data_IF_671739730774
#
_entry.id   IF_671739730774
#
_cell.length_a   1.000
_cell.length_b   1.000
_cell.length_c   1.000
_cell.angle_alpha   90.00
_cell.angle_beta   90.00
_cell.angle_gamma   90.00
#
_symmetry.space_group_name_H-M   'P 1'
#
loop_
_entity.id
_entity.type
_entity.pdbx_description
1 polymer ?
#
# COMPACT_ATOMS: atom_id res chain seq x y z
N UNK A 1 -13.81 0.42 3.84
CA UNK A 1 -12.63 -0.26 4.14
C UNK A 1 -12.81 -0.72 2.17
N UNK A 2 -12.57 -0.34 1.24
CA UNK A 2 -13.09 -0.34 0.10
C UNK A 2 -11.97 -0.44 -1.05
N UNK A 3 -11.02 0.41 -0.65
CA UNK A 3 -9.60 0.43 -1.40
C UNK A 3 -8.76 -1.14 -1.11
N UNK A 4 -9.17 -2.07 -0.27
CA UNK A 4 -8.27 -3.36 -0.30
C UNK A 4 -8.46 -3.75 -1.54
N UNK A 5 -9.59 -4.14 -2.17
CA UNK A 5 -9.84 -4.72 -3.43
C UNK A 5 -9.00 -3.90 -4.66
N UNK A 6 -9.01 -2.84 -4.99
CA UNK A 6 -8.62 -1.99 -5.83
C UNK A 6 -6.59 -2.40 -6.32
N UNK A 7 -6.26 -3.12 -5.13
CA UNK A 7 -4.64 -3.83 -5.42
C UNK A 7 -4.63 -4.90 -6.26
N UNK A 8 -4.28 -4.51 -7.53
CA UNK A 8 -4.43 -5.75 -8.26
C UNK A 8 -3.45 -6.77 -8.51
N UNK A 9 -2.52 -6.33 -7.51
CA UNK A 9 -1.13 -6.89 -7.29
C UNK A 9 -1.16 -7.38 -5.48
N UNK A 10 -2.63 -7.76 -4.84
CA UNK A 10 -2.93 -7.92 -3.40
C UNK A 10 -1.90 -7.73 -2.20
N UNK A 11 -1.00 -6.75 -2.75
CA UNK A 11 -0.11 -6.04 -1.79
C UNK A 11 -0.62 -5.13 -0.56
N UNK A 12 -2.15 -4.96 -0.48
CA UNK A 12 -2.81 -4.40 0.64
C UNK A 12 -4.14 -5.46 1.03
N UNK A 13 -3.21 -5.23 2.57
CA UNK A 13 -4.41 -6.46 2.98
C UNK A 13 -4.93 -5.43 4.26
N UNK A 14 -6.28 -5.75 4.94
CA UNK A 14 -6.52 -5.34 6.38
C UNK A 14 -5.84 -6.33 7.48
N UNK A 15 -5.28 -5.79 8.80
CA UNK A 15 -5.32 -6.57 9.76
C UNK A 15 -6.20 -6.10 10.90
N UNK A 16 -7.18 -7.03 11.29
CA UNK A 16 -8.10 -6.69 11.91
C UNK A 16 -8.07 -6.71 13.53
N UNK A 17 -6.61 -6.99 13.93
CA UNK A 17 -6.24 -6.87 15.40
C UNK A 17 -5.97 -5.32 15.22
N UNK A 18 -5.63 -5.07 14.42
CA UNK A 18 -4.70 -3.48 14.43
C UNK A 18 -5.97 -2.52 13.47
N UNK A 19 -7.04 -3.24 13.29
CA UNK A 19 -8.07 -1.78 12.58
C UNK A 19 -7.36 -1.21 11.89
N UNK A 20 -6.11 -1.65 11.11
CA UNK A 20 -5.38 -1.34 10.13
C UNK A 20 -5.68 -1.69 8.94
N UNK A 21 -4.92 -1.29 7.80
CA UNK A 21 -4.77 -1.73 6.33
C UNK A 21 -3.02 -1.62 6.56
N UNK A 22 -2.47 -2.50 6.24
CA UNK A 22 -1.28 -2.87 5.77
C UNK A 22 -0.57 -3.56 4.32
N UNK A 23 0.24 -2.75 3.72
CA UNK A 23 0.84 -2.59 2.54
C UNK A 23 2.02 -3.37 2.84
N UNK A 24 2.37 -4.36 2.06
CA UNK A 24 3.59 -5.32 1.57
C UNK A 24 4.36 -4.75 0.57
N UNK A 25 5.10 -3.82 1.05
CA UNK A 25 5.80 -3.04 0.48
C UNK A 25 6.48 -3.62 -0.76
N UNK A 26 7.17 -5.02 -0.30
CA UNK A 26 7.68 -5.62 -1.18
C UNK A 26 7.14 -6.37 -2.39
N UNK A 27 5.99 -6.19 -2.44
CA UNK A 27 4.69 -6.33 -3.65
C UNK A 27 4.34 -5.09 -4.19
N UNK A 28 4.06 -4.09 -3.87
CA UNK A 28 3.75 -2.85 -4.11
C UNK A 28 3.96 -2.51 -5.54
N UNK A 29 3.61 -2.59 -6.83
CA UNK A 29 4.09 -1.92 -7.61
C UNK A 29 3.77 0.12 -7.66
N UNK A 30 3.43 0.63 -6.77
CA UNK A 30 3.27 1.54 -6.68
C UNK A 30 2.03 2.43 -7.65
N UNK A 31 1.28 1.34 -8.17
CA UNK A 31 0.19 2.16 -9.29
C UNK A 31 -0.31 2.99 -8.36
N UNK A 32 -0.93 3.64 -7.22
CA UNK A 32 -1.44 4.58 -6.40
C UNK A 32 -3.46 4.26 -6.73
N UNK A 33 -3.84 3.27 -6.88
CA UNK A 33 -5.37 3.25 -6.93
C UNK A 33 -5.75 3.08 -5.42
N UNK A 34 -5.08 2.67 -4.70
CA UNK A 34 -5.30 2.54 -3.15
C UNK A 34 -5.47 3.84 -2.89
N UNK A 35 -4.70 4.71 -3.23
CA UNK A 35 -4.67 6.52 -2.22
C UNK A 35 -5.89 6.70 -2.85
N UNK A 36 -6.44 6.42 -4.28
CA UNK A 36 -7.32 7.67 -4.52
C UNK A 36 -9.18 7.08 -3.91
N UNK A 37 -9.06 5.51 -3.38
CA UNK A 37 -9.98 5.21 -2.91
C UNK A 37 -10.12 4.84 -1.39
N UNK A 38 -8.69 5.29 -0.73
CA UNK A 38 -8.87 4.92 0.72
C UNK A 38 -8.98 6.01 1.02
N UNK A 39 -9.98 6.19 2.09
CA UNK A 39 -10.77 7.59 2.89
C UNK A 39 -9.58 8.13 3.73
N UNK A 40 -9.65 8.90 4.30
CA UNK A 40 -9.07 9.62 5.44
C UNK A 40 -7.19 9.82 5.00
N UNK A 41 -7.15 10.21 3.65
CA UNK A 41 -5.52 10.09 3.60
C UNK A 41 -4.53 8.90 4.05
N UNK A 42 -5.07 7.62 4.30
CA UNK A 42 -4.73 6.57 5.17
C UNK A 42 -3.70 6.21 4.16
N UNK A 43 -3.65 6.07 3.08
CA UNK A 43 -2.12 5.67 2.21
C UNK A 43 -1.45 6.81 1.50
N UNK A 44 -0.57 6.58 1.76
CA UNK A 44 0.26 7.95 0.97
C UNK A 44 1.09 7.13 -0.05
N UNK A 45 1.64 7.28 -1.23
CA UNK A 45 2.20 7.02 -1.95
C UNK A 45 3.88 7.97 -1.76
N UNK A 46 4.95 6.87 -1.70
CA UNK A 46 6.16 7.54 -1.80
C UNK A 46 7.55 6.73 -2.57
N UNK A 47 8.40 7.92 -2.95
CA UNK A 47 9.46 6.66 -3.88
C UNK A 47 10.27 5.87 -3.10
N UNK A 48 10.19 4.92 -3.63
CA UNK A 48 10.79 3.53 -3.52
C UNK A 48 12.01 3.61 -2.89
N UNK A 49 13.07 4.62 -3.50
CA UNK A 49 14.13 4.63 -3.48
C UNK A 49 14.31 6.00 -2.34
N UNK A 50 13.61 6.15 -1.63
CA UNK A 50 13.63 6.90 -0.33
C UNK A 50 13.27 6.07 0.75
N UNK A 51 13.09 4.72 0.77
CA UNK A 51 13.59 3.62 1.78
C UNK A 51 14.24 2.83 1.52
N UNK A 52 15.38 2.90 1.92
CA UNK A 52 16.77 1.97 1.97
C UNK A 52 16.83 0.80 2.15
N UNK A 53 15.22 -0.20 2.74
CA UNK A 53 15.32 -1.27 2.70
C UNK A 53 14.45 -2.02 1.12
N UNK A 54 14.26 -0.95 0.36
CA UNK A 54 13.13 -1.29 -0.90
C UNK A 54 13.95 -0.60 -2.54
N UNK A 55 15.25 0.32 -1.78
CA UNK A 55 15.83 0.92 -3.34
C UNK A 55 16.21 -0.31 -4.06
N UNK A 56 16.33 -1.39 -3.96
CA UNK A 56 17.22 -2.47 -5.34
C UNK A 56 16.05 -3.52 -4.85
N UNK A 57 14.82 -3.26 -4.53
CA UNK A 57 13.91 -4.23 -4.67
C UNK A 57 12.82 -4.28 -5.76
N UNK A 58 12.60 -4.65 -7.05
CA UNK A 58 11.82 -4.49 -8.43
C UNK A 58 11.18 -5.48 -8.92
#
# INVERSE_FOLDING_TARGET
ASCIHRCQFKALNFVPTRNKAHIEATECFGCGLCVTECDQDAITLVERSSLPALANEW
#
